data_IF_733433888646
#
_entry.id   IF_733433888646
#
_cell.length_a   1.000
_cell.length_b   1.000
_cell.length_c   1.000
_cell.angle_alpha   90.00
_cell.angle_beta   90.00
_cell.angle_gamma   90.00
#
_symmetry.space_group_name_H-M   'P 1'
#
loop_
_entity.id
_entity.type
_entity.pdbx_description
1 polymer ?
#
# COMPACT_ATOMS: atom_id res chain seq x y z
N UNK A 1 -21.05 -11.65 4.88
CA UNK A 1 -19.79 -11.09 5.41
C UNK A 1 -19.53 -9.86 4.91
N UNK A 2 -19.56 -8.96 6.05
CA UNK A 2 -19.37 -7.57 5.67
C UNK A 2 -17.56 -7.31 5.56
N UNK A 3 -17.44 -6.40 4.74
CA UNK A 3 -16.09 -5.60 4.62
C UNK A 3 -15.69 -4.76 5.21
N UNK A 4 -14.57 -4.56 6.06
CA UNK A 4 -14.51 -2.69 6.37
C UNK A 4 -12.99 -2.25 6.13
N UNK A 5 -13.22 -1.07 5.38
CA UNK A 5 -12.15 -0.16 4.74
C UNK A 5 -11.89 0.26 5.60
N UNK A 6 -10.29 0.63 5.64
CA UNK A 6 -9.43 1.51 6.61
C UNK A 6 -8.46 1.98 5.74
N UNK A 7 -8.03 3.53 5.86
CA UNK A 7 -7.23 4.75 4.98
C UNK A 7 -6.17 4.66 5.40
N UNK A 8 -4.50 3.83 4.82
CA UNK A 8 -3.52 4.23 5.38
C UNK A 8 -2.67 5.07 4.93
N UNK A 9 -1.95 5.80 6.18
CA UNK A 9 -0.87 6.48 5.50
C UNK A 9 0.47 5.89 5.31
N UNK A 10 1.14 5.75 3.85
CA UNK A 10 2.21 5.25 3.43
C UNK A 10 3.70 6.51 3.30
N UNK A 11 3.06 7.64 3.97
CA UNK A 11 4.35 9.03 4.29
C UNK A 11 4.66 8.76 5.23
N UNK A 12 4.23 7.73 6.24
CA UNK A 12 5.09 7.25 7.58
C UNK A 12 5.94 6.32 7.13
N UNK A 13 7.15 6.13 8.41
CA UNK A 13 7.79 4.99 7.59
C UNK A 13 7.99 4.11 9.72
N UNK A 14 7.04 3.43 9.96
CA UNK A 14 6.68 2.34 9.25
C UNK A 14 4.97 3.44 8.77
N UNK A 15 4.16 2.60 7.98
CA UNK A 15 2.75 3.14 7.90
C UNK A 15 1.77 2.68 8.63
N UNK A 16 1.11 4.03 8.75
CA UNK A 16 -0.12 4.43 9.88
C UNK A 16 -1.56 4.36 8.93
N UNK A 17 -2.96 3.67 9.91
CA UNK A 17 -3.92 3.76 9.72
C UNK A 17 -4.22 4.47 10.36
N UNK A 18 -5.06 5.50 9.57
CA UNK A 18 -6.06 6.54 10.07
C UNK A 18 -7.31 6.17 11.04
N UNK A 19 -7.67 6.73 11.42
CA UNK A 19 -8.74 7.01 12.58
C UNK A 19 -10.44 6.20 11.90
N UNK A 20 -10.18 6.42 10.75
CA UNK A 20 -11.97 6.37 10.23
C UNK A 20 -11.46 4.71 9.49
N UNK A 21 -13.23 4.38 9.90
CA UNK A 21 -13.10 3.24 9.20
C UNK A 21 -14.78 3.45 8.44
N UNK A 22 -14.61 2.85 6.74
CA UNK A 22 -15.43 2.76 5.93
C UNK A 22 -16.27 1.71 5.85
N UNK A 23 -17.51 1.46 5.21
CA UNK A 23 -18.59 0.55 4.79
C UNK A 23 -18.18 -0.30 3.62
N UNK A 24 -17.97 0.87 2.32
CA UNK A 24 -17.34 0.48 1.36
C UNK A 24 -16.18 1.43 0.33
N UNK A 25 -15.38 1.09 -0.49
CA UNK A 25 -14.27 1.14 -0.81
C UNK A 25 -14.35 2.72 -0.96
N UNK A 26 -15.60 3.09 -2.19
CA UNK A 26 -15.83 4.50 -2.62
C UNK A 26 -16.31 5.12 -1.37
N UNK A 27 -16.30 5.51 -0.38
CA UNK A 27 -16.42 5.92 0.94
C UNK A 27 -14.89 6.30 1.21
N UNK A 28 -14.17 5.34 1.48
CA UNK A 28 -12.49 5.52 1.74
C UNK A 28 -12.15 6.26 0.51
N UNK A 29 -11.94 5.83 -0.31
CA UNK A 29 -11.64 6.78 -1.93
C UNK A 29 -12.00 8.35 -1.69
N UNK A 30 -13.52 8.38 -1.94
CA UNK A 30 -13.73 9.85 -1.83
C UNK A 30 -13.47 10.88 -0.74
N UNK A 31 -13.36 9.93 0.96
CA UNK A 31 -12.58 10.59 2.26
C UNK A 31 -11.25 10.74 1.21
N UNK A 32 -10.39 9.79 0.79
CA UNK A 32 -9.15 10.48 0.19
C UNK A 32 -9.12 11.59 -0.65
N UNK A 33 -10.49 11.78 -1.51
CA UNK A 33 -9.87 13.14 -2.42
C UNK A 33 -10.50 14.34 -1.50
N UNK A 34 -11.61 14.67 -0.54
CA UNK A 34 -11.87 15.28 0.34
C UNK A 34 -10.95 16.12 0.69
N UNK A 35 -9.64 14.63 1.51
CA UNK A 35 -8.83 15.19 2.10
C UNK A 35 -8.77 14.48 3.70
N UNK A 36 -8.24 13.70 3.94
CA UNK A 36 -8.18 13.11 5.29
C UNK A 36 -7.11 14.01 6.58
N UNK A 37 -8.26 14.42 7.60
CA UNK A 37 -7.73 15.24 8.39
C UNK A 37 -5.77 15.03 8.91
N UNK A 38 -5.38 16.03 9.00
CA UNK A 38 -4.16 15.78 9.08
C UNK A 38 -3.18 14.85 7.90
N UNK A 39 -3.37 14.57 6.84
CA UNK A 39 -3.07 13.76 6.04
C UNK A 39 -3.42 14.30 4.34
N UNK A 40 -3.27 15.51 4.48
CA UNK A 40 -3.98 15.76 2.96
C UNK A 40 -3.06 15.68 2.09
N UNK A 41 -1.61 15.90 2.54
CA UNK A 41 -0.89 15.88 1.64
C UNK A 41 0.52 14.78 1.81
N UNK A 42 -0.27 13.24 2.17
CA UNK A 42 0.28 12.07 2.58
C UNK A 42 0.06 11.41 1.52
N UNK A 43 0.83 9.85 0.83
CA UNK A 43 0.60 9.31 0.23
C UNK A 43 -0.40 8.22 1.28
N UNK A 44 -1.45 7.84 0.91
CA UNK A 44 -2.47 7.03 0.82
C UNK A 44 -3.03 5.78 0.07
N UNK A 45 -3.84 4.94 0.95
CA UNK A 45 -3.72 3.40 0.31
C UNK A 45 -4.75 3.15 1.09
N UNK A 46 -5.96 2.40 0.82
CA UNK A 46 -7.09 1.94 1.22
C UNK A 46 -7.05 0.55 1.60
N UNK A 47 -6.88 -0.23 3.02
CA UNK A 47 -6.82 -1.73 3.05
C UNK A 47 -8.22 -2.03 3.07
N UNK A 48 -8.72 -3.09 2.64
CA UNK A 48 -9.82 -4.22 3.05
C UNK A 48 -9.48 -5.11 3.68
N UNK A 49 -10.30 -4.99 4.88
CA UNK A 49 -10.44 -6.49 6.05
C UNK A 49 -11.94 -7.15 5.81
N UNK A 50 -11.54 -7.92 5.48
CA UNK A 50 -12.78 -8.72 5.09
C UNK A 50 -12.39 -10.30 5.72
N UNK A 51 -13.12 -10.99 6.49
CA UNK A 51 -12.92 -12.05 7.03
C UNK A 51 -12.04 -13.30 6.12
N UNK A 52 -11.44 -13.60 5.25
CA UNK A 52 -10.29 -13.25 4.52
C UNK A 52 -10.23 -13.84 2.85
N UNK A 53 -9.69 -13.09 2.42
CA UNK A 53 -8.24 -12.00 2.52
C UNK A 53 -8.43 -10.77 2.96
N UNK A 54 -7.08 -10.15 3.81
CA UNK A 54 -6.71 -8.55 3.36
C UNK A 54 -6.36 -7.91 2.69
N UNK A 55 -6.71 -6.88 1.92
CA UNK A 55 -6.31 -6.42 0.48
C UNK A 55 -5.77 -4.74 0.40
N UNK A 56 -4.84 -4.55 -0.27
CA UNK A 56 -3.94 -3.62 -0.33
C UNK A 56 -5.17 -2.34 -1.64
N UNK A 57 -5.47 -1.23 -1.47
CA UNK A 57 -5.98 -0.82 -2.75
C UNK A 57 -4.93 0.46 -2.98
N UNK A 58 -4.61 0.14 -4.40
CA UNK A 58 -4.35 2.36 -4.93
C UNK A 58 -5.41 2.41 -5.46
N UNK A 59 -5.29 4.08 -4.41
CA UNK A 59 -6.82 4.70 -4.72
C UNK A 59 -6.93 5.47 -6.29
N UNK A 60 -7.50 5.62 -7.01
CA UNK A 60 -8.01 6.35 -7.93
C UNK A 60 -6.75 7.92 -8.69
N UNK A 61 -6.10 7.84 -9.73
CA UNK A 61 -5.03 8.73 -9.89
C UNK A 61 -5.66 10.17 -9.40
N UNK A 62 -6.74 10.45 -10.00
CA UNK A 62 -6.87 11.89 -9.86
C UNK A 62 -7.94 12.05 -8.25
N UNK A 63 -8.01 10.86 -7.53
CA UNK A 63 -8.44 10.78 -6.04
C UNK A 63 -7.52 11.17 -5.12
N UNK A 64 -6.47 11.49 -5.74
CA UNK A 64 -5.38 11.34 -4.61
C UNK A 64 -4.46 12.54 -4.77
N UNK A 65 -3.98 13.48 -3.91
CA UNK A 65 -2.84 14.76 -4.35
C UNK A 65 -1.24 14.27 -3.80
N UNK A 66 -0.86 12.72 -3.36
CA UNK A 66 0.24 12.88 -3.04
C UNK A 66 0.37 11.06 -3.58
N UNK A 67 1.56 10.65 -4.12
CA UNK A 67 1.97 9.33 -4.42
C UNK A 67 2.66 9.04 -5.97
N UNK A 68 3.08 7.34 -5.77
CA UNK A 68 3.79 7.37 -7.33
C UNK A 68 2.18 7.40 -8.59
N UNK A 69 3.52 7.67 -9.80
CA UNK A 69 2.56 7.79 -10.64
C UNK A 69 1.64 6.29 -11.41
N UNK A 70 0.23 6.17 -10.99
CA UNK A 70 -0.03 5.19 -12.28
C UNK A 70 -1.75 5.57 -12.70
N UNK A 71 -1.99 4.36 -13.42
CA UNK A 71 -2.95 5.08 -15.00
C UNK A 71 -4.33 4.88 -14.44
N UNK A 72 -4.61 4.52 -13.34
CA UNK A 72 -6.01 3.56 -12.70
C UNK A 72 -6.99 4.87 -12.52
N UNK A 73 -8.37 4.57 -12.88
CA UNK A 73 -9.28 5.78 -12.65
C UNK A 73 -10.47 4.74 -11.47
N UNK A 74 -9.89 3.60 -11.07
CA UNK A 74 -10.65 3.08 -9.88
C UNK A 74 -9.78 2.60 -9.02
N UNK A 75 -10.44 2.11 -7.61
CA UNK A 75 -9.32 1.57 -6.39
C UNK A 75 -8.84 0.23 -7.33
N UNK A 76 -7.29 0.01 -7.25
CA UNK A 76 -6.83 -0.90 -7.58
C UNK A 76 -6.25 -1.73 -6.74
N UNK A 77 -7.21 -3.35 -6.48
CA UNK A 77 -6.79 -4.05 -5.54
C UNK A 77 -5.07 -5.11 -5.47
N UNK A 78 -4.81 -5.39 -4.36
CA UNK A 78 -3.80 -6.36 -4.75
C UNK A 78 -4.05 -6.86 -3.27
N UNK A 79 -3.92 -8.55 -3.30
CA UNK A 79 -3.90 -9.70 -2.25
C UNK A 79 -2.32 -9.26 -1.05
N UNK A 80 -2.47 -9.38 -0.15
CA UNK A 80 -1.32 -9.29 0.78
C UNK A 80 -0.01 -10.37 0.62
N UNK A 81 -0.71 -11.43 0.03
CA UNK A 81 0.40 -12.46 0.09
C UNK A 81 1.00 -11.97 -1.19
N UNK A 82 0.85 -11.01 -2.67
CA UNK A 82 1.31 -10.71 -3.10
C UNK A 82 2.16 -9.81 -3.13
N UNK A 83 1.88 -8.61 -2.19
CA UNK A 83 2.64 -7.64 -1.68
C UNK A 83 4.05 -7.69 -1.05
N UNK A 84 3.98 -9.33 -0.22
CA UNK A 84 4.79 -9.40 0.70
C UNK A 84 5.57 -10.32 0.16
N UNK A 85 5.59 -10.96 -1.25
CA UNK A 85 6.25 -11.70 -1.98
C UNK A 85 7.03 -10.54 -2.71
N UNK A 86 6.35 -9.60 -3.34
CA UNK A 86 7.20 -8.34 -3.55
C UNK A 86 7.82 -7.97 -3.06
N UNK A 87 7.58 -7.41 -1.89
CA UNK A 87 8.67 -6.84 -0.56
C UNK A 87 9.93 -8.04 -0.42
N UNK A 88 9.81 -8.97 -0.38
CA UNK A 88 10.81 -10.23 -0.60
C UNK A 88 11.48 -10.54 -1.72
N UNK A 89 10.87 -10.08 -2.58
CA UNK A 89 11.43 -9.63 -4.02
C UNK A 89 12.66 -8.76 -3.86
N UNK A 90 12.23 -7.22 -3.23
CA UNK A 90 12.84 -6.13 -3.43
C UNK A 90 13.55 -6.44 -2.19
N UNK A 91 13.98 -6.91 -1.69
CA UNK A 91 14.77 -7.34 -0.73
C UNK A 91 16.13 -8.35 -0.92
N UNK A 92 15.93 -8.84 -1.77
CA UNK A 92 16.57 -10.27 -2.26
C UNK A 92 18.21 -10.02 -3.05
N UNK A 93 19.25 -10.29 -2.67
CA UNK A 93 20.10 -10.25 -3.28
C UNK A 93 20.64 -11.25 -4.67
N UNK A 94 19.57 -11.96 -4.86
CA UNK A 94 19.82 -12.02 -6.14
C UNK A 94 19.68 -11.58 -7.19
N UNK A 95 20.74 -11.74 -8.39
CA UNK A 95 20.97 -10.62 -9.84
C UNK A 95 19.74 -10.84 -10.32
N UNK A 96 19.11 -12.10 -10.90
CA UNK A 96 18.29 -12.58 -11.53
C UNK A 96 17.00 -11.63 -11.20
N UNK A 97 16.05 -11.42 -9.98
CA UNK A 97 15.77 -11.22 -9.15
C UNK A 97 15.92 -8.92 -9.44
N UNK A 98 17.10 -9.03 -9.23
CA UNK A 98 17.16 -7.74 -9.03
C UNK A 98 17.38 -6.93 -10.71
N UNK A 99 17.52 -7.71 -11.99
CA UNK A 99 17.40 -7.68 -13.21
C UNK A 99 15.66 -7.33 -13.51
N UNK A 100 15.00 -8.37 -13.15
CA UNK A 100 13.05 -7.97 -13.36
C UNK A 100 12.74 -7.15 -12.34
N UNK A 101 13.41 -6.35 -11.10
CA UNK A 101 12.64 -5.43 -10.31
C UNK A 101 13.28 -4.11 -11.13
N UNK A 102 14.37 -4.01 -11.90
CA UNK A 102 14.35 -2.72 -12.99
C UNK A 102 14.30 -2.92 -14.17
N UNK A 103 13.53 -3.93 -14.71
CA UNK A 103 13.03 -3.85 -15.87
C UNK A 103 11.62 -3.84 -15.64
N UNK A 104 10.99 -4.27 -14.98
CA UNK A 104 9.49 -4.04 -14.44
C UNK A 104 9.11 -3.09 -13.60
N UNK A 105 8.16 -2.38 -14.47
CA UNK A 105 7.29 -0.99 -13.80
C UNK A 105 6.13 -1.22 -12.56
N UNK A 106 6.59 -1.23 -11.47
CA UNK A 106 5.58 -1.07 -10.32
C UNK A 106 4.95 -0.54 -9.86
N UNK A 107 4.43 0.69 -10.60
CA UNK A 107 3.49 1.87 -10.60
C UNK A 107 3.09 2.37 -9.38
N UNK A 108 1.70 0.99 -9.06
CA UNK A 108 1.41 1.35 -7.88
C UNK A 108 1.99 0.73 -6.70
N UNK A 109 2.92 0.30 -6.44
CA UNK A 109 3.60 -0.71 -5.58
C UNK A 109 5.00 -0.40 -5.95
N UNK A 110 5.37 0.77 -5.82
CA UNK A 110 7.46 1.22 -5.88
C UNK A 110 7.81 0.55 -4.34
N UNK A 111 9.12 0.47 -4.84
CA UNK A 111 10.00 0.17 -3.48
C UNK A 111 9.60 0.65 -2.07
N UNK A 112 9.83 2.06 -2.10
CA UNK A 112 9.62 3.05 -0.95
C UNK A 112 8.29 2.71 -0.23
N UNK A 113 7.24 2.42 -1.06
CA UNK A 113 5.86 1.96 -0.21
C UNK A 113 5.42 0.90 -0.23
N UNK A 114 6.32 -0.29 -0.73
CA UNK A 114 5.97 -1.54 -0.45
C UNK A 114 7.06 -1.38 1.40
N UNK A 115 8.09 -1.05 1.18
CA UNK A 115 8.63 -0.97 2.46
C UNK A 115 8.25 -0.66 3.76
N UNK A 116 7.39 0.70 3.43
CA UNK A 116 7.12 1.61 4.61
C UNK A 116 5.54 0.50 5.09
N UNK A 117 5.38 -0.38 4.20
CA UNK A 117 4.46 -1.55 4.53
C UNK A 117 4.44 -2.80 5.25
N UNK A 118 5.78 -2.47 5.20
CA UNK A 118 6.42 -3.91 5.87
C UNK A 118 6.06 -4.76 7.23
N UNK A 119 5.75 -3.78 8.47
CA UNK A 119 4.93 -3.95 9.83
C UNK A 119 3.39 -4.29 9.10
N UNK A 120 2.67 -3.72 8.38
CA UNK A 120 1.36 -4.24 7.90
C UNK A 120 1.29 -5.40 6.88
N UNK A 121 2.55 -5.71 6.58
CA UNK A 121 2.71 -7.14 5.70
C UNK A 121 3.33 -8.05 6.37
N UNK A 122 3.20 -8.11 7.79
CA UNK A 122 4.67 -9.17 8.65
C UNK A 122 5.74 -9.50 7.71
N UNK A 123 6.48 -8.32 7.08
CA UNK A 123 8.05 -8.54 6.43
C UNK A 123 8.77 -8.23 7.51
N UNK A 124 9.50 -8.98 8.44
CA UNK A 124 10.55 -8.48 9.28
C UNK A 124 11.82 -7.72 8.67
N UNK A 125 12.09 -7.05 9.24
CA UNK A 125 13.32 -6.25 9.40
C UNK A 125 14.30 -6.76 9.30
N UNK A 126 14.42 -7.95 8.48
CA UNK A 126 15.77 -8.55 8.52
C UNK A 126 16.98 -8.35 8.53
N UNK A 127 17.18 -6.80 7.75
CA UNK A 127 18.55 -5.86 7.82
C UNK A 127 19.07 -5.57 9.05
N UNK A 128 17.97 -5.86 10.49
CA UNK A 128 18.18 -5.00 11.87
C UNK A 128 18.96 -6.25 12.84
N UNK A 129 18.84 -7.49 12.33
CA UNK A 129 19.08 -8.69 13.10
C UNK A 129 20.49 -9.27 12.79
N UNK A 130 21.27 -8.49 11.88
CA UNK A 130 22.31 -9.15 12.09
C UNK A 130 23.72 -8.76 13.09
N UNK A 131 24.48 -9.04 13.84
CA UNK A 131 25.31 -8.37 15.05
C UNK A 131 25.97 -8.07 14.03
#
# INVERSE_FOLDING_TARGET
MSSSFYVLCVSHDPATRTQSEFTNHGEAAQAIKDGIEGHARCDLLIERVSGAPVEYGCPPRDDRQVGPHCHHRDVRWIDTEWLRLLGRAQQSTDPRLQEVLVQERFYCWPVDRVHRLRVALDIGDEARERP
#
